data_IF_433936093210
#
_entry.id   IF_433936093210
#
_cell.length_a   1.000
_cell.length_b   1.000
_cell.length_c   1.000
_cell.angle_alpha   90.00
_cell.angle_beta   90.00
_cell.angle_gamma   90.00
#
_symmetry.space_group_name_H-M   'P 1'
#
loop_
_entity.id
_entity.type
_entity.pdbx_description
1 polymer ?
#
# COMPACT_ATOMS: atom_id res chain seq x y z
N UNK A 1 -8.83 20.79 -9.43
CA UNK A 1 -9.89 20.28 -8.66
C UNK A 1 -9.56 20.27 -7.46
N UNK A 2 -10.08 20.45 -6.48
CA UNK A 2 -9.32 20.89 -4.83
C UNK A 2 -9.50 19.50 -4.23
N UNK A 3 -10.45 17.97 -4.30
CA UNK A 3 -10.98 17.19 -4.10
C UNK A 3 -9.63 16.07 -4.46
N UNK A 4 -8.85 16.25 -5.30
CA UNK A 4 -8.38 15.37 -6.19
C UNK A 4 -6.86 15.60 -5.64
N UNK A 5 -6.53 17.02 -5.39
CA UNK A 5 -5.53 17.80 -4.21
C UNK A 5 -5.68 17.42 -2.80
N UNK A 6 -7.17 17.68 -2.35
CA UNK A 6 -6.74 17.11 -0.98
C UNK A 6 -6.57 15.77 -0.18
N UNK A 7 -6.78 14.66 -1.39
CA UNK A 7 -6.29 12.66 -1.79
C UNK A 7 -5.12 13.21 -1.51
N UNK A 8 -4.51 13.85 -2.61
CA UNK A 8 -2.91 13.99 -2.61
C UNK A 8 -2.28 14.05 -1.34
N UNK A 9 -2.57 14.67 -0.65
CA UNK A 9 -1.91 15.53 0.71
C UNK A 9 -2.65 14.68 1.77
N UNK A 10 -3.08 13.74 1.72
CA UNK A 10 -3.45 12.98 2.45
C UNK A 10 -1.94 11.79 2.93
N UNK A 11 -1.33 12.24 4.28
CA UNK A 11 0.09 12.06 4.79
C UNK A 11 -0.16 10.39 4.92
N UNK A 12 -1.34 9.88 4.71
CA UNK A 12 -1.45 8.13 4.88
C UNK A 12 -0.73 7.74 3.19
N UNK A 13 -0.78 8.57 1.84
CA UNK A 13 -1.34 8.07 0.61
C UNK A 13 -0.28 9.12 0.14
N UNK A 14 0.55 9.92 0.81
CA UNK A 14 2.17 10.96 -0.03
C UNK A 14 3.01 9.86 -0.56
N UNK A 15 3.25 8.73 0.72
CA UNK A 15 4.77 7.97 0.21
C UNK A 15 4.35 6.97 -1.12
N UNK A 16 3.01 6.73 -1.56
CA UNK A 16 3.15 5.74 -2.36
C UNK A 16 2.72 6.87 -3.88
N UNK A 17 2.51 8.05 -3.92
CA UNK A 17 2.04 9.19 -5.04
C UNK A 17 3.43 9.93 -5.22
N UNK A 18 4.80 10.00 -4.39
CA UNK A 18 6.04 10.52 -4.85
C UNK A 18 6.52 9.84 -5.46
N UNK A 19 7.12 10.57 -6.37
CA UNK A 19 8.28 9.97 -7.30
C UNK A 19 9.30 9.70 -6.29
N UNK A 20 9.91 8.22 -6.29
CA UNK A 20 10.90 8.05 -5.09
C UNK A 20 12.07 8.40 -5.28
N UNK A 21 12.36 9.89 -4.43
CA UNK A 21 13.25 10.42 -3.88
C UNK A 21 13.77 10.71 -2.32
N UNK A 22 12.96 10.53 -1.71
CA UNK A 22 13.21 9.59 0.16
C UNK A 22 13.46 8.51 0.18
N UNK A 23 14.56 8.09 0.65
CA UNK A 23 15.08 6.81 1.26
C UNK A 23 14.54 6.33 2.49
N UNK A 24 13.84 7.31 3.11
CA UNK A 24 12.78 6.83 4.22
C UNK A 24 11.47 7.35 4.35
N UNK A 25 10.30 6.33 4.22
CA UNK A 25 8.62 6.91 4.10
C UNK A 25 8.61 7.45 5.41
N UNK A 26 8.50 8.76 5.26
CA UNK A 26 8.12 9.66 6.64
C UNK A 26 7.13 9.80 7.56
N UNK A 27 6.13 8.85 7.14
CA UNK A 27 5.07 8.58 8.07
C UNK A 27 4.94 7.46 7.92
N UNK A 28 4.57 7.60 10.03
CA UNK A 28 4.19 6.43 10.74
C UNK A 28 2.86 5.71 10.18
N UNK A 29 1.90 6.46 9.82
CA UNK A 29 0.82 6.37 8.83
C UNK A 29 0.74 5.41 7.54
N UNK A 30 1.71 5.54 6.69
CA UNK A 30 2.06 4.97 5.31
C UNK A 30 3.07 3.65 5.41
N UNK A 31 3.59 3.74 6.51
CA UNK A 31 4.36 2.12 7.52
C UNK A 31 3.12 1.32 7.89
N UNK A 32 2.08 1.69 8.32
CA UNK A 32 0.99 1.42 8.89
C UNK A 32 0.72 0.77 7.49
N UNK A 33 -0.12 1.74 7.00
CA UNK A 33 -0.70 1.01 5.82
C UNK A 33 0.43 -0.31 4.73
N UNK A 34 1.79 0.27 4.64
CA UNK A 34 2.21 -0.82 3.73
C UNK A 34 2.04 -1.67 4.99
N UNK A 35 2.55 -2.01 6.11
CA UNK A 35 2.18 -3.30 6.69
C UNK A 35 1.09 -3.98 6.91
N UNK A 36 -0.23 -3.28 7.38
CA UNK A 36 -1.49 -3.41 6.73
C UNK A 36 -1.89 -4.23 5.44
N UNK A 37 -1.25 -3.75 4.28
CA UNK A 37 -1.10 -4.42 2.74
C UNK A 37 -0.60 -5.62 2.75
N UNK A 38 0.57 -6.03 3.65
CA UNK A 38 1.77 -6.93 4.05
C UNK A 38 0.98 -8.19 4.36
N UNK A 39 0.47 -8.01 5.34
CA UNK A 39 -0.89 -9.09 6.30
C UNK A 39 -2.04 -9.15 5.37
N UNK A 40 -2.67 -8.72 4.71
CA UNK A 40 -3.64 -8.78 4.23
C UNK A 40 -4.30 -7.69 2.77
N UNK A 41 -3.70 -7.38 2.24
CA UNK A 41 -4.00 -6.11 1.00
C UNK A 41 -5.03 -6.29 0.30
N UNK A 42 -5.73 -7.53 0.38
CA UNK A 42 -7.77 -7.37 0.10
C UNK A 42 -8.19 -6.52 0.91
N UNK A 43 -7.92 -6.53 2.34
CA UNK A 43 -8.50 -5.94 3.68
C UNK A 43 -8.31 -4.95 3.17
N UNK A 44 -6.84 -4.38 3.15
CA UNK A 44 -6.72 -2.55 3.16
C UNK A 44 -7.39 -2.18 1.94
N UNK A 45 -7.02 -2.44 0.47
CA UNK A 45 -7.83 -1.72 -0.17
C UNK A 45 -9.31 -1.97 0.07
N UNK A 46 -10.34 -2.80 0.81
CA UNK A 46 -11.57 -2.25 0.88
C UNK A 46 -11.62 -1.28 1.65
N UNK A 47 -10.59 -1.14 2.77
CA UNK A 47 -10.52 -0.02 3.96
C UNK A 47 -10.51 1.43 3.20
N UNK A 48 -9.23 1.45 2.51
CA UNK A 48 -9.48 2.32 1.64
C UNK A 48 -10.64 2.76 0.81
N UNK A 49 -10.95 1.76 0.27
CA UNK A 49 -11.99 1.90 -0.79
C UNK A 49 -13.32 2.44 0.24
N UNK A 50 -13.65 2.59 1.56
CA UNK A 50 -15.08 2.39 2.03
C UNK A 50 -14.29 4.14 2.60
N UNK A 51 -13.48 4.45 2.87
CA UNK A 51 -13.12 5.58 4.07
C UNK A 51 -12.72 6.78 3.44
N UNK A 52 -11.66 5.54 1.92
CA UNK A 52 -11.01 7.34 1.53
C UNK A 52 -11.66 7.80 0.07
N UNK A 53 -11.67 6.78 -0.79
CA UNK A 53 -12.43 6.62 -2.48
C UNK A 53 -13.38 6.86 -2.09
N UNK A 54 -14.68 5.93 -2.03
CA UNK A 54 -15.82 6.46 -1.76
C UNK A 54 -16.56 7.89 -1.38
N UNK A 55 -16.19 7.54 -0.10
CA UNK A 55 -16.85 9.19 0.52
C UNK A 55 -16.23 10.50 -0.57
N UNK A 56 -14.70 10.33 -1.33
CA UNK A 56 -14.34 11.29 -1.99
C UNK A 56 -15.34 11.06 -3.53
N UNK A 57 -15.63 10.10 -3.98
CA UNK A 57 -16.28 9.85 -5.29
C UNK A 57 -17.82 10.33 -4.59
N UNK A 58 -18.49 9.83 -3.45
CA UNK A 58 -19.71 10.64 -3.60
C UNK A 58 -19.79 12.02 -3.43
N UNK A 59 -18.93 12.70 -2.85
CA UNK A 59 -18.59 13.95 -2.53
C UNK A 59 -18.66 15.14 -3.98
N UNK A 60 -17.74 14.14 -4.84
CA UNK A 60 -18.19 15.07 -6.13
C UNK A 60 -19.49 15.17 -6.93
N UNK A 61 -19.65 16.91 -7.47
CA UNK A 61 -20.75 17.04 -8.07
C UNK A 61 -20.96 16.04 -9.26
N UNK A 62 -22.15 15.27 -9.28
CA UNK A 62 -22.96 14.31 -10.16
C UNK A 62 -23.72 14.79 -11.39
N UNK A 63 -23.43 15.91 -11.69
CA UNK A 63 -24.61 16.67 -12.68
C UNK A 63 -23.87 16.35 -13.87
N UNK A 64 -24.30 16.84 -15.03
CA UNK A 64 -24.24 16.69 -16.19
C UNK A 64 -22.94 17.88 -16.67
N UNK A 65 -21.92 17.23 -16.38
CA UNK A 65 -20.69 18.94 -16.82
C UNK A 65 -19.59 17.90 -16.62
N UNK A 66 -18.38 18.60 -17.80
CA UNK A 66 -17.37 18.01 -18.06
C UNK A 66 -16.13 18.21 -16.41
N UNK A 67 -16.52 18.88 -15.72
CA UNK A 67 -15.76 19.15 -14.55
C UNK A 67 -16.03 17.71 -13.51
N UNK A 68 -17.16 17.46 -13.31
CA UNK A 68 -17.72 16.89 -12.58
C UNK A 68 -17.06 14.94 -12.82
N UNK A 69 -16.75 14.97 -14.03
CA UNK A 69 -16.52 13.27 -15.26
C UNK A 69 -14.83 13.32 -14.84
N UNK A 70 -14.34 14.80 -15.39
CA UNK A 70 -12.73 14.81 -15.16
C UNK A 70 -12.17 14.89 -13.59
N UNK A 71 -12.76 15.27 -12.50
CA UNK A 71 -12.35 14.93 -11.16
C UNK A 71 -12.42 13.42 -10.99
N UNK A 72 -13.49 12.63 -11.37
CA UNK A 72 -13.64 11.63 -11.05
C UNK A 72 -12.63 10.37 -11.47
N UNK A 73 -12.78 10.53 -13.05
CA UNK A 73 -11.17 10.30 -13.59
C UNK A 73 -9.85 10.63 -12.83
N UNK A 74 -9.79 11.75 -12.71
CA UNK A 74 -8.39 11.91 -11.50
C UNK A 74 -8.25 11.35 -10.22
N UNK A 75 -9.35 10.60 -9.42
CA UNK A 75 -9.71 10.31 -8.54
C UNK A 75 -9.65 8.66 -8.88
N UNK A 76 -10.01 8.36 -9.93
CA UNK A 76 -10.41 6.81 -10.37
C UNK A 76 -8.50 6.69 -10.78
N UNK A 77 -7.99 7.55 -11.06
CA UNK A 77 -6.15 7.11 -11.77
C UNK A 77 -5.74 7.35 -10.41
N UNK A 78 -5.79 8.59 -9.41
CA UNK A 78 -4.90 8.11 -8.26
C UNK A 78 -5.09 6.81 -7.59
N UNK A 79 -6.34 6.18 -7.49
CA UNK A 79 -6.63 4.98 -6.95
C UNK A 79 -6.38 3.95 -7.52
N UNK A 80 -6.00 3.86 -8.50
CA UNK A 80 -5.13 3.14 -9.38
C UNK A 80 -3.47 2.76 -9.40
N UNK A 81 -3.13 4.08 -9.40
CA UNK A 81 -1.82 4.41 -8.80
C UNK A 81 -1.47 3.68 -7.43
N UNK A 82 -1.99 4.04 -6.51
CA UNK A 82 -1.70 3.64 -5.31
C UNK A 82 -1.91 2.10 -4.84
N UNK A 83 -3.19 1.53 -5.96
CA UNK A 83 -3.23 0.12 -5.55
C UNK A 83 -1.89 -0.47 -6.14
N UNK A 84 -1.26 0.16 -7.75
CA UNK A 84 -0.44 -0.62 -8.28
C UNK A 84 1.38 -0.60 -6.80
N UNK A 85 0.91 0.38 -6.42
CA UNK A 85 2.43 0.68 -5.74
C UNK A 85 2.49 -0.24 -4.57
N UNK A 86 1.03 -0.17 -3.95
CA UNK A 86 0.96 -1.24 -2.51
C UNK A 86 0.61 -2.54 -3.05
N UNK A 87 0.49 -3.03 -4.49
CA UNK A 87 0.66 -4.34 -4.50
C UNK A 87 2.41 -4.91 -4.94
N UNK A 88 3.08 -3.51 -5.71
CA UNK A 88 4.31 -3.95 -6.48
C UNK A 88 5.63 -4.33 -4.61
N UNK A 89 4.93 -3.19 -3.70
CA UNK A 89 5.63 -2.96 -2.57
C UNK A 89 5.40 -4.28 -1.81
N UNK A 90 4.06 -5.11 -1.64
CA UNK A 90 3.96 -6.20 -1.22
C UNK A 90 4.62 -7.17 -1.59
N UNK A 91 4.25 -7.51 -3.45
CA UNK A 91 5.36 -8.53 -4.22
C UNK A 91 6.73 -8.42 -3.60
N UNK A 92 7.75 -7.27 -3.60
CA UNK A 92 8.92 -6.99 -3.88
C UNK A 92 8.79 -7.72 -1.93
N UNK A 93 8.35 -7.42 -0.70
CA UNK A 93 8.66 -7.63 0.38
C UNK A 93 8.45 -9.30 0.32
N UNK A 94 7.98 -9.66 -0.27
CA UNK A 94 7.11 -11.23 0.07
C UNK A 94 8.52 -11.60 -0.76
N UNK A 95 9.47 -11.45 -2.11
CA UNK A 95 10.39 -11.96 -2.96
C UNK A 95 11.50 -11.87 -1.88
N UNK A 96 11.58 -11.43 -0.92
CA UNK A 96 12.88 -10.91 -0.25
C UNK A 96 13.75 -12.04 0.70
N UNK A 97 12.88 -12.49 1.10
CA UNK A 97 13.46 -13.71 2.11
C UNK A 97 13.70 -14.89 1.66
N UNK A 98 15.04 -14.70 1.50
CA UNK A 98 15.32 -16.32 1.07
C UNK A 98 15.14 -17.30 2.26
N UNK A 99 14.60 -18.77 2.12
CA UNK A 99 14.53 -19.36 3.44
C UNK A 99 15.64 -19.43 4.49
N UNK A 100 15.42 -19.43 5.96
CA UNK A 100 16.39 -19.76 7.07
C UNK A 100 17.44 -20.65 6.45
N UNK A 101 18.37 -20.71 5.86
CA UNK A 101 19.76 -21.81 5.82
C UNK A 101 19.83 -21.99 6.94
N UNK A 102 20.03 -23.21 7.43
CA UNK A 102 19.90 -24.16 8.72
C UNK A 102 20.20 -23.39 10.23
N UNK A 103 19.12 -24.06 10.70
CA UNK A 103 19.01 -24.43 12.10
C UNK A 103 18.31 -25.76 11.73
N UNK A 104 18.84 -26.79 11.37
CA UNK A 104 18.60 -27.76 11.98
C UNK A 104 19.28 -29.30 11.61
N UNK A 105 20.46 -29.54 11.77
CA UNK A 105 20.80 -31.57 11.56
C UNK A 105 21.80 -31.26 12.59
N UNK A 106 21.80 -31.17 13.85
CA UNK A 106 22.53 -31.98 14.84
C UNK A 106 21.61 -33.07 15.28
N UNK A 107 21.30 -34.62 14.02
CA UNK A 107 21.25 -35.96 15.02
C UNK A 107 22.90 -36.09 15.37
N UNK A 108 22.48 -36.67 16.19
CA UNK A 108 22.83 -37.86 17.23
C UNK A 108 24.59 -38.62 16.65
N UNK A 109 25.17 -38.71 17.76
CA UNK A 109 26.82 -39.65 17.82
C UNK A 109 26.96 -39.14 19.34
N UNK A 110 26.25 -40.22 20.26
CA UNK A 110 26.86 -40.23 20.94
C UNK A 110 27.59 -41.96 21.18
N UNK A 111 29.05 -42.48 21.31
CA UNK A 111 29.65 -43.09 21.75
C UNK A 111 31.01 -43.29 21.36
N UNK A 112 32.53 -43.40 22.57
CA UNK A 112 32.30 -43.98 22.92
C UNK A 112 33.34 -44.50 24.45
N UNK A 113 33.17 -44.86 25.28
CA UNK A 113 33.85 -44.47 26.88
C UNK A 113 33.34 -45.92 27.68
N UNK A 114 33.81 -46.67 27.44
CA UNK A 114 34.75 -48.08 28.63
C UNK A 114 35.32 -49.19 27.79
#
# INVERSE_FOLDING_TARGET
>A
DALAAAVRELPLLVPFLQEQTLAIPVSVKARVLKMAALYDLPLAMRVLEAEVFGPTIAALPSGAGTAGEEARQRVDALRAKIQQELSSNVAEETAGEPPPEGLGAATAGASEGA
#
